data_IF_077567116238
#
_entry.id   IF_077567116238
#
_cell.length_a   1.000
_cell.length_b   1.000
_cell.length_c   1.000
_cell.angle_alpha   90.00
_cell.angle_beta   90.00
_cell.angle_gamma   90.00
#
_symmetry.space_group_name_H-M   'P 1'
#
loop_
_entity.id
_entity.type
_entity.pdbx_description
1 polymer ?
#
# COMPACT_ATOMS: atom_id res chain seq x y z
N UNK A 1 7.55 19.93 2.73
CA UNK A 1 6.36 19.18 3.82
C UNK A 1 6.78 17.41 2.79
N UNK A 2 6.49 17.40 1.82
CA UNK A 2 6.30 15.56 2.12
C UNK A 2 7.87 14.57 2.53
N UNK A 3 8.81 15.36 2.51
CA UNK A 3 10.14 14.73 2.63
C UNK A 3 10.42 14.76 4.10
N UNK A 4 10.00 15.51 4.81
CA UNK A 4 10.12 15.44 6.21
C UNK A 4 8.67 14.11 6.55
N UNK A 5 7.32 14.16 5.68
CA UNK A 5 6.75 13.01 6.36
C UNK A 5 6.81 12.10 5.94
N UNK A 6 7.67 11.67 4.52
CA UNK A 6 8.14 10.51 4.06
C UNK A 6 9.42 10.07 5.38
N UNK A 7 10.22 10.54 5.45
CA UNK A 7 11.25 10.60 6.49
C UNK A 7 10.75 9.73 7.44
N UNK A 8 9.65 10.35 8.15
CA UNK A 8 8.94 9.98 9.55
C UNK A 8 8.11 9.33 9.59
N UNK A 9 7.64 8.45 8.14
CA UNK A 9 6.65 7.21 7.52
C UNK A 9 7.26 6.48 7.45
N UNK A 10 8.50 5.95 6.76
CA UNK A 10 9.53 5.48 6.46
C UNK A 10 10.02 4.52 7.66
N UNK A 11 10.82 5.84 8.61
CA UNK A 11 11.40 5.21 10.38
C UNK A 11 10.58 4.31 11.02
N UNK A 12 8.96 5.12 10.91
CA UNK A 12 7.96 4.29 11.01
C UNK A 12 7.73 2.70 11.17
N UNK A 13 7.88 3.04 9.98
CA UNK A 13 7.02 1.58 9.05
C UNK A 13 8.76 0.27 9.72
N UNK A 14 9.46 0.99 9.31
CA UNK A 14 10.92 0.00 9.71
C UNK A 14 11.04 -0.04 11.37
N UNK A 15 10.28 0.47 12.19
CA UNK A 15 10.41 0.12 13.51
C UNK A 15 9.16 -0.79 13.68
N UNK A 16 8.33 -1.60 12.69
CA UNK A 16 7.39 -2.43 13.22
C UNK A 16 7.78 -3.54 12.45
N UNK A 17 7.21 -4.57 13.12
CA UNK A 17 7.37 -6.11 12.95
C UNK A 17 7.04 -6.44 11.56
N UNK A 18 7.93 -7.01 10.94
CA UNK A 18 8.33 -6.89 8.92
C UNK A 18 8.55 -5.54 8.74
N UNK A 19 9.10 -4.36 8.92
CA UNK A 19 8.94 -3.21 8.70
C UNK A 19 10.08 -2.63 7.11
N UNK A 20 10.71 -3.85 7.22
CA UNK A 20 11.55 -3.80 5.50
C UNK A 20 10.23 -4.28 4.82
N UNK A 21 9.09 -5.25 4.73
CA UNK A 21 8.14 -6.04 4.36
C UNK A 21 7.48 -4.86 3.60
N UNK A 22 6.95 -3.94 5.18
CA UNK A 22 5.74 -3.15 5.03
C UNK A 22 6.47 -1.66 4.18
N UNK A 23 7.87 -1.55 3.98
CA UNK A 23 8.35 -0.52 3.37
C UNK A 23 8.03 -0.84 1.99
N UNK A 24 9.18 -2.05 1.20
CA UNK A 24 8.57 -2.72 0.15
C UNK A 24 7.03 -2.59 -0.80
N UNK A 25 6.30 -3.26 0.64
CA UNK A 25 4.67 -2.77 -0.51
C UNK A 25 4.33 -1.64 -0.46
N UNK A 26 4.79 -0.87 0.04
CA UNK A 26 4.49 0.96 -0.31
C UNK A 26 5.56 1.11 -1.85
N UNK A 27 6.49 0.92 -2.02
CA UNK A 27 7.44 1.02 -3.27
C UNK A 27 7.15 0.12 -4.50
N UNK A 28 6.86 -1.00 -3.89
CA UNK A 28 6.83 -1.96 -5.26
C UNK A 28 5.37 -2.23 -5.32
N UNK A 29 4.77 -1.97 -4.53
CA UNK A 29 3.01 -2.70 -4.45
C UNK A 29 2.23 -3.64 -3.97
N UNK A 30 1.64 -3.95 -3.83
CA UNK A 30 0.88 -5.25 -3.30
C UNK A 30 1.09 -6.58 -3.76
N UNK A 31 1.20 -7.73 -2.97
CA UNK A 31 1.39 -8.77 -3.60
C UNK A 31 0.22 -9.54 -4.90
N UNK A 32 0.75 -9.45 -5.44
CA UNK A 32 0.27 -10.54 -7.19
C UNK A 32 -0.70 -11.02 -6.25
N UNK A 33 -2.17 -11.48 -6.33
CA UNK A 33 -2.84 -12.78 -5.32
C UNK A 33 -2.52 -13.78 -6.31
N UNK A 34 -1.99 -14.75 -6.25
CA UNK A 34 -1.90 -16.14 -6.50
C UNK A 34 -3.18 -16.50 -6.89
N UNK A 35 -3.03 -17.15 -8.27
CA UNK A 35 -4.22 -18.16 -8.73
C UNK A 35 -3.94 -19.76 -8.48
N UNK A 36 -4.71 -20.88 -8.49
CA UNK A 36 -4.62 -22.29 -9.11
C UNK A 36 -5.97 -23.04 -9.85
N UNK A 37 -5.17 -23.70 -10.55
CA UNK A 37 -6.08 -24.10 -11.41
C UNK A 37 -6.55 -25.54 -10.71
N UNK A 38 -7.85 -25.42 -10.54
CA UNK A 38 -8.80 -26.59 -9.84
C UNK A 38 -9.42 -26.96 -10.91
N UNK A 39 -9.58 -28.28 -11.39
CA UNK A 39 -10.24 -28.66 -12.07
C UNK A 39 -10.55 -27.97 -13.41
N UNK A 40 -9.54 -27.76 -14.13
CA UNK A 40 -9.88 -26.42 -15.24
C UNK A 40 -10.43 -25.27 -15.32
N UNK A 41 -10.46 -24.52 -14.41
CA UNK A 41 -10.86 -22.91 -13.99
C UNK A 41 -9.63 -22.76 -12.74
N UNK A 42 -8.94 -21.73 -13.53
CA UNK A 42 -8.13 -20.71 -12.93
C UNK A 42 -9.20 -19.61 -11.83
N UNK A 43 -8.78 -19.73 -10.64
CA UNK A 43 -9.31 -19.70 -9.46
C UNK A 43 -8.54 -19.01 -8.21
N UNK A 44 -8.80 -17.88 -7.50
CA UNK A 44 -8.12 -17.58 -6.68
C UNK A 44 -7.72 -18.30 -5.38
N UNK A 45 -6.35 -18.32 -5.56
CA UNK A 45 -6.07 -19.47 -3.84
C UNK A 45 -6.53 -18.62 -2.79
N UNK A 46 -7.39 -19.24 -2.12
CA UNK A 46 -7.90 -18.92 -0.80
C UNK A 46 -6.81 -18.83 0.14
N UNK A 47 -6.83 -17.70 1.11
CA UNK A 47 -5.64 -17.56 2.12
C UNK A 47 -4.82 -18.30 3.11
N UNK A 48 -6.02 -19.35 3.62
CA UNK A 48 -5.09 -20.59 4.11
C UNK A 48 -4.41 -21.60 2.92
N UNK A 49 -4.59 -21.47 2.09
CA UNK A 49 -3.89 -21.98 1.11
C UNK A 49 -2.95 -21.63 0.56
N UNK A 50 -2.12 -20.11 1.08
CA UNK A 50 -0.79 -19.12 0.62
C UNK A 50 0.19 -20.36 1.44
N UNK A 51 1.06 -20.08 0.86
CA UNK A 51 2.56 -19.98 1.67
C UNK A 51 2.63 -19.23 2.89
N UNK A 52 3.60 -19.90 3.62
CA UNK A 52 3.59 -18.73 5.02
C UNK A 52 3.68 -17.72 4.65
N UNK A 53 4.94 -17.24 3.78
CA UNK A 53 5.96 -16.57 3.13
C UNK A 53 4.88 -15.53 2.37
N UNK A 54 4.04 -15.87 1.64
CA UNK A 54 2.55 -14.76 0.95
C UNK A 54 1.52 -14.59 1.95
N UNK A 55 1.32 -14.91 3.29
CA UNK A 55 0.62 -15.18 3.55
C UNK A 55 0.72 -13.77 4.86
N UNK A 56 2.28 -13.80 5.04
CA UNK A 56 3.17 -12.75 5.80
C UNK A 56 3.14 -11.61 4.83
N UNK A 57 3.50 -11.53 3.97
CA UNK A 57 3.46 -10.03 2.48
C UNK A 57 1.86 -9.86 2.88
N UNK A 58 0.82 -10.64 2.32
CA UNK A 58 -0.59 -10.30 2.39
C UNK A 58 -0.72 -9.47 3.60
N UNK A 59 -0.31 -9.80 4.63
CA UNK A 59 -0.72 -8.67 6.11
C UNK A 59 0.20 -7.70 6.11
N UNK A 60 1.21 -7.35 5.35
CA UNK A 60 2.44 -6.69 5.53
C UNK A 60 1.29 -5.27 4.57
N UNK A 61 0.99 -6.17 3.74
CA UNK A 61 0.09 -4.87 2.13
C UNK A 61 -0.44 -4.35 2.85
N UNK A 62 -1.55 -4.54 3.87
CA UNK A 62 -2.34 -4.38 4.28
C UNK A 62 -1.87 -3.54 5.94
N UNK A 63 -1.41 -3.77 6.17
CA UNK A 63 -0.48 -2.76 7.46
C UNK A 63 -0.31 -2.06 6.99
N UNK A 64 0.63 -1.74 5.51
CA UNK A 64 1.31 -0.51 5.09
C UNK A 64 -0.45 0.35 4.69
N UNK A 65 -0.85 -0.40 3.74
CA UNK A 65 -2.08 0.75 3.47
C UNK A 65 -2.53 1.85 4.67
N UNK A 66 -2.56 0.68 5.81
CA UNK A 66 -3.45 1.27 7.52
C UNK A 66 -2.72 2.35 7.91
N UNK A 67 -0.94 2.04 7.82
CA UNK A 67 -0.29 2.92 8.74
C UNK A 67 -0.17 4.31 7.76
N UNK A 68 -0.21 4.24 6.40
CA UNK A 68 -0.53 5.50 5.40
C UNK A 68 -1.80 6.18 6.02
N UNK A 69 -2.68 5.35 5.90
CA UNK A 69 -3.80 6.34 6.03
C UNK A 69 -3.70 6.89 7.57
N UNK A 70 -3.11 6.22 8.24
CA UNK A 70 -3.19 6.97 10.19
C UNK A 70 -2.63 8.28 9.87
N UNK A 71 -1.34 8.20 9.16
CA UNK A 71 -0.35 9.42 9.08
C UNK A 71 -0.97 10.61 8.35
N UNK A 72 -1.95 10.18 7.69
CA UNK A 72 -2.81 11.64 6.87
C UNK A 72 -3.69 12.45 7.93
N UNK A 73 -3.10 13.94 7.61
CA UNK A 73 -4.17 14.57 7.77
C UNK A 73 -5.39 14.67 7.06
N UNK A 74 -6.40 14.84 7.86
CA UNK A 74 -8.27 14.78 7.30
C UNK A 74 -8.08 15.03 5.91
N UNK A 75 -7.53 16.07 5.36
CA UNK A 75 -7.63 16.60 4.46
C UNK A 75 -7.16 16.15 3.03
N UNK A 76 -6.06 15.69 3.56
CA UNK A 76 -5.86 14.63 2.70
C UNK A 76 -6.18 12.93 2.33
N UNK A 77 -6.78 12.26 3.70
CA UNK A 77 -7.27 11.22 3.86
C UNK A 77 -8.84 11.36 3.26
N UNK A 78 -9.51 12.11 2.68
CA UNK A 78 -10.96 12.66 2.08
C UNK A 78 -10.12 12.63 0.79
N UNK A 79 -9.19 13.30 -0.17
CA UNK A 79 -8.80 13.38 -0.89
C UNK A 79 -7.86 12.05 -1.90
N UNK A 80 -7.81 10.90 -1.43
CA UNK A 80 -7.26 9.83 -1.34
C UNK A 80 -7.97 8.43 -0.53
N UNK A 81 -8.99 8.29 -0.10
CA UNK A 81 -9.38 7.30 0.73
C UNK A 81 -10.13 6.63 -0.62
N UNK A 82 -10.34 7.09 -1.77
CA UNK A 82 -10.93 5.85 -3.01
C UNK A 82 -9.76 5.03 -3.49
N UNK A 83 -8.48 5.30 -3.09
CA UNK A 83 -7.36 4.34 -3.34
C UNK A 83 -7.27 3.22 -2.25
N UNK A 84 -7.26 1.94 -2.41
CA UNK A 84 -6.76 1.05 -1.49
C UNK A 84 -5.29 0.46 -1.56
N UNK A 85 -4.61 0.60 -2.10
CA UNK A 85 -3.21 0.50 -1.95
C UNK A 85 -2.47 1.17 -1.72
N UNK A 86 -1.34 0.78 -0.72
CA UNK A 86 -0.68 1.72 -0.25
C UNK A 86 0.23 2.10 -1.10
N UNK A 87 0.84 1.76 -2.25
CA UNK A 87 1.78 2.15 -3.50
C UNK A 87 1.20 3.37 -3.77
N UNK A 88 -0.32 3.60 -3.97
CA UNK A 88 -1.23 4.57 -5.49
C UNK A 88 -1.70 5.44 -3.93
N UNK A 89 -1.87 5.32 -2.94
CA UNK A 89 -2.02 5.96 -1.80
C UNK A 89 -0.32 7.01 -1.18
N UNK A 90 0.59 6.25 -1.95
CA UNK A 90 1.77 6.87 -1.28
C UNK A 90 2.04 7.89 -2.23
N UNK A 91 1.79 7.50 -3.46
CA UNK A 91 2.22 8.59 -4.80
C UNK A 91 1.24 9.39 -4.72
N UNK A 92 -0.06 9.06 -4.45
CA UNK A 92 -0.76 10.61 -4.47
C UNK A 92 -0.66 11.36 -3.55
N UNK A 93 -0.60 11.19 -2.01
CA UNK A 93 0.23 12.05 -1.33
C UNK A 93 1.41 12.63 -1.31
N UNK A 94 2.04 11.91 -2.49
CA UNK A 94 3.33 12.63 -2.57
C UNK A 94 2.81 13.99 -3.42
N UNK A 95 2.04 14.05 -4.77
CA UNK A 95 1.43 14.40 -6.05
C UNK A 95 0.99 15.65 -5.02
N UNK A 96 0.18 15.69 -3.70
CA UNK A 96 -0.31 16.30 -3.42
C UNK A 96 0.49 17.23 -2.27
N UNK A 97 1.28 16.93 -1.51
CA UNK A 97 2.21 17.68 -0.70
C UNK A 97 3.42 18.30 -1.48
N UNK A 98 3.61 18.14 -2.95
CA UNK A 98 4.50 18.70 -3.60
C UNK A 98 4.03 19.73 -4.29
N UNK A 99 2.60 19.93 -4.47
CA UNK A 99 1.61 20.84 -5.15
C UNK A 99 1.93 20.56 -6.79
N UNK A 100 1.84 19.64 -7.73
CA UNK A 100 1.78 19.17 -8.08
C UNK A 100 0.39 18.85 -8.99
N UNK A 101 -0.44 20.39 -9.54
CA UNK A 101 -1.64 20.13 -9.80
C UNK A 101 -2.07 18.77 -10.41
N UNK A 102 -3.27 18.79 -9.96
CA UNK A 102 -4.12 17.52 -10.29
C UNK A 102 -4.65 17.52 -11.68
N UNK A 103 -3.91 18.55 -12.90
CA UNK A 103 -4.37 17.91 -13.90
C UNK A 103 -3.97 16.88 -14.55
N UNK A 104 -4.76 15.76 -14.45
CA UNK A 104 -5.14 14.67 -15.44
C UNK A 104 -6.33 13.85 -15.05
N UNK A 105 -7.15 14.47 -14.75
CA UNK A 105 -8.89 13.97 -15.05
C UNK A 105 -8.94 14.78 -16.55
N UNK A 106 -8.51 13.85 -17.81
CA UNK A 106 -8.81 13.60 -18.93
C UNK A 106 -9.67 12.51 -19.51
N UNK A 107 -10.78 12.64 -19.71
CA UNK A 107 -11.97 11.47 -19.99
C UNK A 107 -12.05 9.57 -19.80
#
# INVERSE_FOLDING_TARGET
>A
MYDSWKSRMELYMLNRPHGRMILESVKQGPLIWPSVEEEGVTRLKKYSKLSAAKAIQADCDVKATKIILQGLPLEVYALVSTQKVAKELWERIQMLMQGTSLTKQER
#
